data_IF_008403879302
#
_entry.id   IF_008403879302
#
_cell.length_a   1.000
_cell.length_b   1.000
_cell.length_c   1.000
_cell.angle_alpha   90.00
_cell.angle_beta   90.00
_cell.angle_gamma   90.00
#
_symmetry.space_group_name_H-M   'P 1'
#
loop_
_entity.id
_entity.type
_entity.pdbx_description
1 polymer ?
#
# COMPACT_ATOMS: atom_id res chain seq x y z
N UNK A 1 4.93 13.98 3.90
CA UNK A 1 4.25 12.72 4.51
C UNK A 1 4.34 11.93 3.52
N UNK A 2 5.85 10.87 4.13
CA UNK A 2 5.79 10.17 2.70
C UNK A 2 6.09 8.89 3.68
N UNK A 3 4.85 8.33 3.39
CA UNK A 3 5.27 6.74 4.27
C UNK A 3 5.74 5.43 3.47
N UNK A 4 6.77 4.91 3.52
CA UNK A 4 7.63 3.91 2.81
C UNK A 4 8.66 2.90 3.56
N UNK A 5 8.96 1.60 3.31
CA UNK A 5 9.71 0.55 3.72
C UNK A 5 10.86 0.57 2.49
N UNK A 6 11.63 1.03 2.49
CA UNK A 6 12.99 0.91 1.51
C UNK A 6 13.79 -0.41 2.22
N UNK A 7 13.35 -1.61 1.20
CA UNK A 7 14.45 -2.27 1.73
C UNK A 7 15.64 -2.58 0.51
N UNK A 8 16.93 -2.59 1.26
CA UNK A 8 18.09 -2.82 0.22
C UNK A 8 18.54 -4.83 0.35
N UNK A 9 18.35 -5.04 -0.73
CA UNK A 9 18.82 -6.30 -0.97
C UNK A 9 18.94 -6.36 -2.28
N UNK A 10 19.92 -7.75 -3.14
CA UNK A 10 19.95 -7.79 -4.22
C UNK A 10 18.91 -8.65 -5.00
N UNK A 11 17.28 -8.89 -4.78
CA UNK A 11 16.39 -9.49 -5.11
C UNK A 11 15.20 -8.31 -4.98
N UNK A 12 15.53 -6.93 -4.83
CA UNK A 12 14.51 -5.72 -5.11
C UNK A 12 15.26 -4.90 -5.16
N UNK A 13 16.63 -4.52 -5.54
CA UNK A 13 17.51 -3.66 -5.59
C UNK A 13 18.98 -4.61 -6.27
N UNK A 14 18.64 -5.48 -7.44
CA UNK A 14 19.36 -6.07 -7.84
C UNK A 14 20.80 -5.23 -8.81
N UNK A 15 20.36 -4.03 -9.40
CA UNK A 15 21.40 -2.97 -9.99
C UNK A 15 21.89 -1.86 -9.09
N UNK A 16 21.77 -2.57 -7.54
CA UNK A 16 22.47 -1.49 -6.76
C UNK A 16 22.22 0.08 -6.88
N UNK A 17 20.81 0.49 -7.40
CA UNK A 17 20.41 1.75 -7.58
C UNK A 17 19.39 2.48 -6.52
N UNK A 18 19.25 1.72 -5.52
CA UNK A 18 19.61 2.15 -4.12
C UNK A 18 20.21 3.18 -3.42
N UNK A 19 19.75 3.99 -2.75
CA UNK A 19 21.07 5.16 -1.71
C UNK A 19 20.74 5.16 0.01
N UNK A 20 21.18 4.28 0.51
CA UNK A 20 20.30 4.55 1.77
C UNK A 20 20.85 5.66 2.49
N UNK A 21 21.83 6.76 2.15
CA UNK A 21 22.29 7.58 2.90
C UNK A 21 21.17 8.63 2.52
N UNK A 22 20.29 8.52 1.90
CA UNK A 22 19.15 9.85 1.74
C UNK A 22 17.80 9.26 1.79
N UNK A 23 17.70 8.17 2.82
CA UNK A 23 16.60 7.34 3.21
C UNK A 23 16.65 8.76 4.85
N UNK A 24 15.36 8.69 5.09
CA UNK A 24 15.68 9.80 6.43
C UNK A 24 13.87 10.41 6.62
N UNK A 25 13.53 11.18 7.51
CA UNK A 25 11.94 11.73 7.62
C UNK A 25 12.51 12.99 6.47
N UNK A 26 11.10 12.69 5.90
CA UNK A 26 10.31 13.13 4.58
C UNK A 26 11.50 12.85 3.21
N UNK A 27 12.35 11.83 3.73
CA UNK A 27 13.18 11.39 2.48
C UNK A 27 12.89 10.30 1.89
N UNK A 28 13.27 9.95 0.95
CA UNK A 28 13.31 8.18 0.29
C UNK A 28 13.76 8.48 -1.06
N UNK A 29 14.76 7.71 -1.43
CA UNK A 29 15.33 7.37 -2.75
C UNK A 29 14.34 6.93 -3.94
N UNK A 30 13.23 6.96 -3.91
CA UNK A 30 12.30 6.82 -4.79
C UNK A 30 11.94 7.97 -5.58
N UNK A 31 11.88 8.30 -7.06
CA UNK A 31 11.48 9.44 -7.67
C UNK A 31 10.58 9.84 -7.55
N UNK A 32 10.28 10.82 -7.31
CA UNK A 32 8.49 11.66 -7.15
C UNK A 32 7.69 11.20 -5.65
N UNK A 33 8.53 11.14 -4.86
CA UNK A 33 8.40 10.94 -3.49
C UNK A 33 8.01 11.96 -2.60
N UNK A 34 8.97 12.91 -2.62
CA UNK A 34 9.86 14.07 -2.27
C UNK A 34 9.16 15.37 -2.69
N UNK A 35 9.35 16.50 -1.74
CA UNK A 35 8.91 17.63 -2.42
C UNK A 35 10.46 18.63 -2.76
N UNK A 36 11.27 18.04 -2.93
CA UNK A 36 12.51 19.11 -3.24
C UNK A 36 13.21 19.36 -4.53
N UNK A 37 12.17 18.98 -5.31
CA UNK A 37 12.02 18.89 -6.61
C UNK A 37 11.65 20.12 -7.32
N UNK A 38 12.15 21.07 -8.52
CA UNK A 38 11.81 22.36 -8.92
C UNK A 38 10.41 22.04 -9.73
N UNK A 39 9.33 22.97 -9.46
CA UNK A 39 8.10 23.23 -9.37
C UNK A 39 8.26 22.94 -11.53
N UNK A 40 8.95 23.43 -12.23
CA UNK A 40 9.00 23.09 -13.64
C UNK A 40 8.76 20.99 -13.92
N UNK A 41 9.52 20.73 -12.99
CA UNK A 41 10.25 19.37 -13.40
C UNK A 41 8.51 18.57 -12.23
N UNK A 42 8.50 18.81 -11.49
CA UNK A 42 6.84 18.53 -10.79
C UNK A 42 5.74 18.65 -11.84
N UNK A 43 5.72 19.82 -12.47
CA UNK A 43 4.59 20.04 -13.79
C UNK A 43 4.90 19.29 -14.86
N UNK A 44 6.04 18.28 -15.14
CA UNK A 44 6.68 17.87 -16.33
C UNK A 44 5.95 16.42 -16.12
N UNK A 45 6.17 15.65 -14.95
CA UNK A 45 6.84 14.54 -14.51
C UNK A 45 6.45 14.07 -12.79
N UNK A 46 5.12 14.65 -12.69
CA UNK A 46 4.47 14.35 -11.27
C UNK A 46 4.65 13.48 -10.46
N UNK A 47 5.00 13.21 -9.21
CA UNK A 47 5.31 11.98 -8.52
C UNK A 47 3.50 12.05 -7.73
N UNK A 48 3.79 11.00 -6.67
CA UNK A 48 3.24 10.55 -5.28
C UNK A 48 2.95 11.91 -4.58
N UNK A 49 4.24 12.58 -4.17
CA UNK A 49 4.14 14.14 -3.62
C UNK A 49 3.23 14.61 -4.35
N UNK A 50 3.55 15.26 -5.59
CA UNK A 50 2.45 16.01 -6.15
C UNK A 50 1.24 15.93 -6.48
N UNK A 51 0.88 14.78 -6.53
CA UNK A 51 -0.83 14.20 -6.51
C UNK A 51 -0.81 14.46 -5.27
N UNK A 52 -0.26 14.53 -4.28
CA UNK A 52 -0.79 14.21 -2.55
C UNK A 52 -0.83 15.82 -2.32
N UNK A 53 0.15 16.56 -2.43
CA UNK A 53 0.20 18.20 -2.14
C UNK A 53 -0.74 19.19 -3.13
N UNK A 54 -1.14 18.54 -4.15
CA UNK A 54 -2.29 19.32 -4.95
C UNK A 54 -3.71 19.59 -4.80
N UNK A 55 -3.71 18.37 -3.67
CA UNK A 55 -5.12 18.24 -3.54
C UNK A 55 -5.31 18.99 -1.83
N UNK A 56 -4.76 20.26 -1.59
CA UNK A 56 -4.33 21.40 -0.41
C UNK A 56 -4.13 20.73 0.64
N UNK A 57 -4.06 21.44 1.83
CA UNK A 57 -3.83 21.40 3.05
C UNK A 57 -5.29 20.16 3.45
N UNK A 58 -6.06 20.70 3.24
CA UNK A 58 -7.62 19.98 3.48
C UNK A 58 -8.06 19.36 2.43
N UNK A 59 -8.12 18.13 2.18
CA UNK A 59 -9.14 17.60 0.75
C UNK A 59 -10.60 18.59 0.94
N UNK A 60 -11.26 19.22 0.03
CA UNK A 60 -12.49 19.61 0.09
C UNK A 60 -13.44 18.52 -0.74
N UNK A 61 -14.05 17.37 0.12
CA UNK A 61 -14.82 16.32 0.06
C UNK A 61 -15.77 16.70 -0.91
N UNK A 62 -16.27 18.31 -1.14
CA UNK A 62 -17.67 18.73 -2.08
C UNK A 62 -17.04 18.11 -3.48
N UNK A 63 -15.71 18.42 -3.72
CA UNK A 63 -15.24 18.16 -5.24
C UNK A 63 -14.67 16.54 -5.65
N UNK A 64 -14.94 15.88 -4.91
CA UNK A 64 -14.72 14.25 -4.73
C UNK A 64 -15.72 13.44 -5.50
N UNK A 65 -15.76 12.74 -6.27
CA UNK A 65 -16.34 11.53 -6.90
C UNK A 65 -15.97 10.46 -6.55
N UNK A 66 -16.56 10.13 -5.67
CA UNK A 66 -16.33 8.71 -5.24
C UNK A 66 -16.73 7.52 -5.83
N UNK A 67 -16.47 6.34 -6.17
CA UNK A 67 -16.28 5.34 -7.08
C UNK A 67 -16.93 3.97 -5.77
N UNK A 68 -17.28 2.76 -7.00
CA UNK A 68 -17.22 1.70 -6.15
C UNK A 68 -15.83 1.21 -5.28
N UNK A 69 -15.06 1.53 -6.08
CA UNK A 69 -13.41 1.31 -5.48
C UNK A 69 -12.93 2.35 -4.66
N UNK A 70 -13.59 3.24 -4.17
CA UNK A 70 -13.48 4.23 -3.03
C UNK A 70 -14.20 3.78 -1.59
N UNK A 71 -14.49 2.73 -1.91
CA UNK A 71 -15.66 2.33 -0.60
C UNK A 71 -14.45 1.93 0.84
N UNK A 72 -12.84 1.64 0.66
CA UNK A 72 -12.37 1.74 2.26
C UNK A 72 -11.96 3.59 2.22
N UNK A 73 -12.04 4.35 1.36
CA UNK A 73 -12.05 5.42 2.00
C UNK A 73 -12.77 5.98 2.71
N UNK A 74 -14.40 6.23 2.29
CA UNK A 74 -15.65 6.01 2.52
C UNK A 74 -15.79 5.34 3.89
N UNK A 75 -15.24 4.41 4.02
CA UNK A 75 -15.54 3.10 5.69
C UNK A 75 -14.17 4.09 6.60
N UNK A 76 -13.22 4.40 6.25
CA UNK A 76 -12.27 4.65 6.75
C UNK A 76 -12.58 6.52 7.21
N UNK A 77 -13.20 7.28 6.85
CA UNK A 77 -13.78 8.15 6.75
C UNK A 77 -14.99 8.38 7.75
N UNK A 78 -15.55 7.04 7.38
CA UNK A 78 -17.18 6.99 9.13
C UNK A 78 -16.13 6.85 9.89
N UNK A 79 -15.24 5.96 10.22
CA UNK A 79 -14.70 5.24 11.40
C UNK A 79 -13.87 6.56 11.86
N UNK A 80 -13.23 7.25 11.34
CA UNK A 80 -12.53 8.28 11.98
C UNK A 80 -13.32 9.08 12.61
N UNK A 81 -14.71 9.81 11.70
CA UNK A 81 -16.05 10.75 12.73
C UNK A 81 -16.30 10.14 13.39
N UNK A 82 -16.47 8.79 13.49
CA UNK A 82 -17.30 8.53 14.89
C UNK A 82 -15.81 8.42 16.34
N UNK A 83 -14.78 7.78 15.83
CA UNK A 83 -14.17 8.07 16.54
C UNK A 83 -13.54 9.33 17.41
N UNK A 84 -13.62 10.50 16.67
CA UNK A 84 -13.67 11.77 17.07
C UNK A 84 -14.76 12.29 17.83
N UNK A 85 -15.91 11.75 17.12
CA UNK A 85 -16.98 11.90 18.21
C UNK A 85 -17.45 10.94 19.16
N UNK A 86 -16.41 10.21 19.64
CA UNK A 86 -16.59 9.33 20.50
C UNK A 86 -17.45 8.09 20.62
N UNK A 87 -17.76 8.05 19.80
CA UNK A 87 -19.29 6.74 19.11
C UNK A 87 -18.70 5.86 18.84
N UNK A 88 -17.42 5.39 18.48
CA UNK A 88 -16.57 3.88 18.54
C UNK A 88 -16.62 3.83 19.93
N UNK A 89 -16.92 2.68 19.57
CA UNK A 89 -15.93 1.81 21.16
C UNK A 89 -14.64 1.10 20.44
N UNK A 90 -13.63 1.69 21.44
CA UNK A 90 -12.58 0.86 21.41
C UNK A 90 -12.43 -0.86 20.32
N UNK A 91 -12.16 -1.05 19.28
CA UNK A 91 -12.08 -2.25 18.70
C UNK A 91 -11.27 -3.54 19.46
N UNK A 92 -11.98 -4.24 19.94
CA UNK A 92 -10.83 -5.29 20.68
C UNK A 92 -9.58 -6.16 20.34
N UNK A 93 -9.90 -5.84 18.40
CA UNK A 93 -8.81 -5.48 17.14
C UNK A 93 -8.34 -4.71 16.73
N UNK A 94 -8.55 -3.92 17.43
CA UNK A 94 -8.08 -2.53 16.80
C UNK A 94 -6.84 -2.31 17.47
N UNK A 95 -6.13 -2.98 18.73
CA UNK A 95 -5.07 -2.99 19.21
C UNK A 95 -3.71 -2.32 18.22
N UNK A 96 -3.24 -1.83 18.08
CA UNK A 96 -1.67 -1.50 17.42
C UNK A 96 -0.80 -2.06 18.09
N UNK A 97 -1.25 -3.43 19.10
CA UNK A 97 -0.55 -4.22 19.85
C UNK A 97 0.35 -5.30 19.36
N UNK A 98 1.69 -5.05 19.30
CA UNK A 98 2.66 -6.33 18.42
C UNK A 98 2.19 -6.81 19.35
N UNK A 99 1.71 -7.98 18.67
CA UNK A 99 0.96 -9.46 18.69
C UNK A 99 -0.74 -9.81 18.61
N UNK A 100 -1.46 -8.61 18.34
CA UNK A 100 -3.20 -8.85 17.92
C UNK A 100 -2.85 -9.99 16.83
N UNK A 101 -4.65 -10.52 16.27
CA UNK A 101 -4.64 -10.92 15.18
C UNK A 101 -4.36 -10.02 14.06
N UNK A 102 -3.44 -10.42 14.00
CA UNK A 102 -2.72 -9.91 12.31
C UNK A 102 -3.43 -10.31 10.77
N UNK A 103 -4.37 -9.71 10.52
CA UNK A 103 -4.96 -10.17 9.53
C UNK A 103 -4.03 -9.27 8.70
N UNK A 104 -2.88 -10.48 7.51
CA UNK A 104 -1.78 -10.46 6.63
C UNK A 104 -2.75 -10.20 5.59
N UNK A 105 -2.58 -8.70 5.41
CA UNK A 105 -3.42 -7.63 4.31
C UNK A 105 -2.03 -7.91 3.13
N UNK A 106 -2.22 -9.26 1.65
CA UNK A 106 -1.23 -9.16 0.96
C UNK A 106 -1.63 -8.07 -0.08
N UNK A 107 -1.02 -7.00 -0.49
CA UNK A 107 -1.50 -6.33 -1.76
C UNK A 107 -0.56 -7.31 -3.00
N UNK A 108 -1.12 -7.37 -4.21
CA UNK A 108 -0.36 -7.77 -5.24
C UNK A 108 -0.51 -6.75 -6.46
N UNK A 109 0.55 -6.32 -7.41
CA UNK A 109 -0.08 -5.47 -8.36
C UNK A 109 0.26 -6.03 -9.48
N UNK A 110 0.44 -7.88 -9.51
CA UNK A 110 0.26 -8.67 -10.89
C UNK A 110 -1.02 -8.80 -11.40
N UNK A 111 -1.37 -8.27 -12.57
CA UNK A 111 -2.77 -8.73 -13.02
C UNK A 111 -2.74 -9.78 -13.53
N UNK A 112 -3.53 -10.94 -13.05
CA UNK A 112 -3.57 -12.07 -14.44
C UNK A 112 -4.42 -12.28 -15.16
N UNK A 113 -4.21 -12.41 -16.67
CA UNK A 113 -5.01 -12.56 -17.31
C UNK A 113 -5.26 -14.39 -17.36
N UNK A 114 -6.85 -14.51 -17.07
CA UNK A 114 -7.26 -15.84 -16.84
C UNK A 114 -8.80 -15.85 -17.39
N UNK A 115 -8.46 -16.71 -18.79
CA UNK A 115 -10.39 -16.58 -19.56
C UNK A 115 -11.36 -17.60 -18.61
N UNK A 116 -12.54 -17.12 -18.60
CA UNK A 116 -13.32 -18.01 -17.96
C UNK A 116 -13.86 -19.17 -18.64
N UNK A 117 -14.02 -20.31 -17.55
CA UNK A 117 -14.12 -22.05 -18.33
C UNK A 117 -15.03 -22.06 -18.47
N UNK A 118 -15.86 -22.64 -19.40
CA UNK A 118 -17.09 -23.29 -19.53
C UNK A 118 -17.42 -24.34 -18.81
N UNK A 119 -18.74 -23.58 -18.74
CA UNK A 119 -19.35 -24.96 -17.35
C UNK A 119 -19.12 -25.01 -15.90
N UNK A 120 -17.60 -23.98 -15.46
CA UNK A 120 -17.25 -23.55 -13.89
C UNK A 120 -18.23 -22.47 -13.78
N UNK A 121 -18.09 -22.49 -12.59
CA UNK A 121 -18.17 -20.97 -11.50
C UNK A 121 -16.83 -19.98 -11.88
N UNK A 122 -16.79 -19.05 -12.30
CA UNK A 122 -15.70 -17.93 -12.76
C UNK A 122 -15.34 -17.27 -11.43
N UNK A 123 -16.26 -17.36 -10.30
CA UNK A 123 -15.84 -16.73 -8.84
C UNK A 123 -15.05 -17.61 -7.79
N UNK A 124 -15.57 -18.60 -8.19
CA UNK A 124 -15.12 -19.71 -7.18
C UNK A 124 -13.81 -20.03 -7.97
N UNK A 125 -13.31 -20.27 -9.51
CA UNK A 125 -12.44 -20.48 -9.52
C UNK A 125 -11.62 -19.31 -9.51
N UNK A 126 -11.80 -18.17 -9.76
CA UNK A 126 -10.55 -16.97 -9.37
C UNK A 126 -9.94 -16.60 -8.19
N UNK A 127 -11.24 -17.19 -6.90
CA UNK A 127 -11.07 -17.30 -5.82
C UNK A 127 -9.70 -18.62 -5.50
N UNK A 128 -9.96 -19.45 -6.03
CA UNK A 128 -8.57 -20.22 -6.09
C UNK A 128 -7.51 -20.00 -6.11
N UNK A 129 -7.78 -19.54 -7.53
CA UNK A 129 -6.25 -18.83 -8.23
C UNK A 129 -5.65 -17.77 -7.22
N UNK A 130 -6.10 -16.72 -6.52
CA UNK A 130 -6.46 -15.74 -5.97
C UNK A 130 -5.63 -16.60 -4.35
N UNK A 131 -6.12 -17.27 -4.16
CA UNK A 131 -5.67 -18.26 -2.89
C UNK A 131 -4.07 -18.97 -3.23
N UNK A 132 -3.96 -19.69 -4.35
CA UNK A 132 -3.08 -20.53 -5.32
C UNK A 132 -1.90 -19.81 -4.79
N UNK A 133 -1.92 -17.91 -5.59
CA UNK A 133 -1.43 -17.10 -6.08
C UNK A 133 0.08 -16.63 -4.34
N UNK A 134 -1.23 -16.71 -4.02
CA UNK A 134 -1.03 -16.21 -2.20
C UNK A 134 -0.04 -16.82 -1.85
N UNK A 135 -0.37 -18.47 -1.54
CA UNK A 135 -0.20 -19.27 -1.08
C UNK A 135 1.38 -19.39 -1.70
N UNK A 136 1.61 -19.38 -2.66
CA UNK A 136 3.43 -19.30 -3.45
C UNK A 136 4.07 -18.24 -2.89
N UNK A 137 3.44 -17.40 -2.87
CA UNK A 137 3.91 -16.14 -2.49
C UNK A 137 4.57 -15.87 -0.53
N UNK A 138 3.42 -16.53 0.09
CA UNK A 138 3.82 -16.60 1.71
C UNK A 138 4.71 -18.21 1.34
N UNK A 139 4.74 -19.04 0.94
CA UNK A 139 5.93 -20.27 0.95
C UNK A 139 7.17 -19.76 0.42
N UNK A 140 7.43 -18.72 -0.67
CA UNK A 140 8.45 -17.96 -0.87
C UNK A 140 8.86 -17.27 0.69
N UNK A 141 8.05 -16.80 1.16
CA UNK A 141 8.94 -16.66 2.42
C UNK A 141 9.74 -17.34 3.85
N UNK A 142 9.23 -18.90 3.78
CA UNK A 142 9.86 -19.35 4.16
C UNK A 142 11.23 -20.02 3.98
N UNK A 143 11.79 -19.81 2.67
CA UNK A 143 12.65 -20.02 1.64
C UNK A 143 13.98 -19.06 1.75
N UNK A 144 13.72 -17.73 2.61
CA UNK A 144 14.44 -16.24 3.04
C UNK A 144 14.54 -15.95 4.29
N UNK A 145 14.50 -16.90 5.71
CA UNK A 145 15.09 -16.15 6.51
C UNK A 145 16.97 -15.81 6.77
N UNK A 146 17.15 -15.15 5.28
CA UNK A 146 18.74 -14.40 6.05
C UNK A 146 18.73 -14.70 7.57
N UNK A 147 19.69 -15.26 7.98
CA UNK A 147 19.98 -14.83 9.36
C UNK A 147 20.36 -13.64 9.42
N UNK A 148 19.50 -12.88 10.63
CA UNK A 148 19.94 -11.42 11.16
C UNK A 148 21.57 -11.90 11.76
N UNK A 149 22.12 -11.43 10.80
CA UNK A 149 23.21 -10.38 11.35
C UNK A 149 23.18 -9.68 12.68
N UNK A 150 23.72 -9.94 13.75
CA UNK A 150 23.67 -9.27 15.03
C UNK A 150 24.67 -7.77 14.84
#
# INVERSE_FOLDING_TARGET
>A
MIFGWRHYNDAVDREGEGNPEVIGKESVDFYGQTGGRPYEQCQRHPGGWDATVSQRPIAVHALEHLGTTDQGVTMLRRTLRQAIRHELKPSENGSSEPGGHKHRVYAHDTVLKIPARDGEDDQEFLRSVGRRVTEIIVDTKAETVLDRVD
#
